data_IF_680419337226
#
_entry.id   IF_680419337226
#
_cell.length_a   1.000
_cell.length_b   1.000
_cell.length_c   1.000
_cell.angle_alpha   90.00
_cell.angle_beta   90.00
_cell.angle_gamma   90.00
#
_symmetry.space_group_name_H-M   'P 1'
#
loop_
_entity.id
_entity.type
_entity.pdbx_description
1 polymer ?
#
# COMPACT_ATOMS: atom_id res chain seq x y z
N UNK A 1 29.67 -3.22 -12.02
CA UNK A 1 29.01 -2.04 -12.08
C UNK A 1 27.39 -1.49 -12.41
N UNK A 2 27.05 -2.28 -13.53
CA UNK A 2 26.14 -2.16 -14.61
C UNK A 2 24.56 -2.70 -13.54
N UNK A 3 24.91 -3.43 -13.14
CA UNK A 3 23.70 -4.06 -11.86
C UNK A 3 23.10 -3.52 -10.41
N UNK A 4 24.00 -2.67 -10.03
CA UNK A 4 23.67 -1.43 -9.40
C UNK A 4 22.95 -0.21 -9.76
N UNK A 5 22.94 -0.15 -10.59
CA UNK A 5 22.85 1.21 -11.84
C UNK A 5 21.31 0.97 -12.06
N UNK A 6 21.17 -0.03 -12.86
CA UNK A 6 19.94 -0.78 -13.03
C UNK A 6 18.47 -0.92 -12.11
N UNK A 7 19.41 -1.31 -10.68
CA UNK A 7 18.29 -1.42 -9.62
C UNK A 7 17.80 -0.63 -9.02
N UNK A 8 18.70 1.33 -9.01
CA UNK A 8 18.28 2.40 -8.77
C UNK A 8 17.63 3.08 -9.65
N UNK A 9 17.96 2.87 -10.54
CA UNK A 9 17.03 3.34 -11.85
C UNK A 9 15.01 2.91 -11.86
N UNK A 10 15.25 1.31 -11.62
CA UNK A 10 13.90 1.12 -11.72
C UNK A 10 13.69 1.13 -10.26
N UNK A 11 14.09 1.31 -9.10
CA UNK A 11 13.05 1.73 -8.13
C UNK A 11 12.47 3.25 -8.12
N UNK A 12 13.82 4.08 -8.71
CA UNK A 12 12.97 5.57 -8.35
C UNK A 12 12.35 5.56 -9.38
N UNK A 13 11.82 4.79 -10.57
CA UNK A 13 10.73 5.17 -11.42
C UNK A 13 9.41 4.42 -11.04
N UNK A 14 9.73 3.42 -10.25
CA UNK A 14 8.46 2.77 -9.48
C UNK A 14 8.01 3.64 -8.09
N UNK A 15 9.01 4.06 -7.44
CA UNK A 15 8.75 4.99 -6.36
C UNK A 15 7.69 6.18 -7.40
N UNK A 16 8.55 6.66 -8.37
CA UNK A 16 7.42 8.02 -9.36
C UNK A 16 6.42 7.49 -9.65
N UNK A 17 6.24 5.75 -10.09
CA UNK A 17 4.62 5.69 -10.14
C UNK A 17 3.76 5.72 -9.35
N UNK A 18 4.40 4.97 -7.85
CA UNK A 18 3.25 5.04 -7.04
C UNK A 18 3.02 6.29 -6.57
N UNK A 19 4.25 7.43 -6.44
CA UNK A 19 3.47 8.52 -6.45
C UNK A 19 2.26 9.02 -6.94
N UNK A 20 2.46 8.54 -7.91
CA UNK A 20 0.99 9.14 -9.19
C UNK A 20 -0.10 8.39 -8.32
N UNK A 21 0.22 7.05 -8.66
CA UNK A 21 -1.39 6.54 -7.77
C UNK A 21 -1.89 6.91 -6.25
N UNK A 22 -0.30 7.22 -5.66
CA UNK A 22 -1.31 7.97 -4.12
C UNK A 22 -1.78 9.46 -4.92
N UNK A 23 -1.40 10.08 -6.06
CA UNK A 23 -2.40 11.54 -6.43
C UNK A 23 -3.54 11.21 -6.81
N UNK A 24 -3.80 9.94 -7.74
CA UNK A 24 -4.92 9.50 -8.16
C UNK A 24 -5.94 8.65 -7.50
N UNK A 25 -5.85 8.59 -6.19
CA UNK A 25 -6.52 8.08 -5.46
C UNK A 25 -7.87 8.97 -5.05
N UNK A 26 -8.75 8.73 -5.12
CA UNK A 26 -10.04 9.67 -4.59
C UNK A 26 -10.01 9.29 -3.04
N UNK A 27 -10.33 10.81 -2.49
CA UNK A 27 -10.38 11.22 -1.11
C UNK A 27 -11.65 10.21 -0.30
N UNK A 28 -10.95 9.75 0.97
CA UNK A 28 -11.45 8.59 1.55
C UNK A 28 -12.76 9.64 1.96
N UNK A 29 -14.37 8.77 1.97
CA UNK A 29 -15.44 9.25 2.83
C UNK A 29 -15.70 8.04 3.91
N UNK A 30 -16.17 8.59 5.24
CA UNK A 30 -16.26 8.15 6.12
C UNK A 30 -17.33 6.26 5.90
N UNK A 31 -17.65 6.33 4.88
CA UNK A 31 -18.23 4.54 4.28
C UNK A 31 -17.25 4.08 4.45
N UNK A 32 -16.33 4.57 3.75
CA UNK A 32 -15.04 3.62 3.30
C UNK A 32 -14.16 3.16 4.58
N UNK A 33 -14.72 3.88 5.72
CA UNK A 33 -13.71 4.24 6.81
C UNK A 33 -14.63 2.33 7.16
N UNK A 34 -16.02 2.69 7.56
CA UNK A 34 -16.84 1.73 8.27
C UNK A 34 -16.95 0.58 7.61
N UNK A 35 -16.52 0.56 5.98
CA UNK A 35 -16.23 -0.73 5.58
C UNK A 35 -15.11 -1.69 5.80
N UNK A 36 -14.07 -0.46 5.99
CA UNK A 36 -12.73 -1.59 5.94
C UNK A 36 -12.46 -1.98 7.41
N UNK A 37 -13.70 -1.35 9.03
CA UNK A 37 -13.31 -1.87 10.22
C UNK A 37 -14.25 -3.06 10.42
N UNK A 38 -15.42 -2.76 9.51
CA UNK A 38 -15.91 -4.38 9.07
C UNK A 38 -15.08 -5.52 9.12
N UNK A 39 -14.21 -5.30 7.77
CA UNK A 39 -13.79 -6.43 7.23
C UNK A 39 -12.54 -7.20 7.92
N UNK A 40 -11.95 -6.05 8.84
CA UNK A 40 -10.81 -6.01 9.85
C UNK A 40 -11.71 -6.87 11.15
N UNK A 41 -12.69 -6.86 11.62
CA UNK A 41 -13.53 -7.66 12.63
C UNK A 41 -13.96 -9.18 12.13
N UNK A 42 -13.96 -8.86 10.90
CA UNK A 42 -14.41 -10.62 10.29
C UNK A 42 -13.15 -11.51 10.23
N UNK A 43 -11.97 -10.94 9.54
CA UNK A 43 -10.71 -11.46 9.81
C UNK A 43 -10.12 -11.48 11.06
N UNK A 44 -10.34 -10.90 12.06
CA UNK A 44 -9.89 -11.09 13.26
C UNK A 44 -10.52 -12.38 13.98
N UNK A 45 -12.34 -12.39 13.60
CA UNK A 45 -13.13 -13.70 14.22
C UNK A 45 -13.02 -14.66 13.51
N UNK A 46 -12.49 -14.80 12.36
CA UNK A 46 -11.57 -16.11 11.37
C UNK A 46 -10.69 -16.67 11.97
N UNK A 47 -9.94 -15.54 12.33
CA UNK A 47 -8.27 -16.18 12.87
C UNK A 47 -8.19 -16.53 14.79
N UNK A 48 -9.74 -16.73 15.06
CA UNK A 48 -9.51 -17.00 16.40
C UNK A 48 -10.40 -18.29 16.97
N UNK A 49 -11.22 -18.50 15.64
CA UNK A 49 -12.08 -20.00 15.51
C UNK A 49 -11.20 -21.27 15.15
N UNK A 50 -9.48 -21.31 14.86
CA UNK A 50 -9.49 -21.88 14.14
C UNK A 50 -7.56 -22.90 14.35
N UNK A 51 -8.61 -23.80 15.21
CA UNK A 51 -8.08 -25.29 15.87
C UNK A 51 -9.41 -26.41 16.13
N UNK A 52 -9.60 -27.15 15.17
CA UNK A 52 -9.99 -28.08 15.11
C UNK A 52 -9.97 -29.06 13.18
N UNK A 53 -9.30 -29.47 13.08
CA UNK A 53 -9.21 -30.86 12.12
C UNK A 53 -9.84 -31.87 12.51
N UNK A 54 -10.76 -32.43 11.31
CA UNK A 54 -10.78 -33.76 11.12
C UNK A 54 -11.88 -33.95 10.35
N UNK A 55 -11.64 -34.28 8.91
CA UNK A 55 -12.20 -35.28 7.91
C UNK A 55 -13.57 -36.33 8.26
N UNK A 56 -14.73 -36.23 7.12
CA UNK A 56 -15.31 -37.52 6.56
C UNK A 56 -15.40 -37.02 5.02
N UNK A 57 -15.00 -37.70 4.14
CA UNK A 57 -15.39 -38.29 3.10
C UNK A 57 -16.82 -39.27 3.00
N UNK A 58 -17.54 -38.97 2.10
CA UNK A 58 -18.20 -40.11 1.45
C UNK A 58 -19.48 -40.00 0.76
N UNK A 59 -19.18 -40.47 -0.46
CA UNK A 59 -20.07 -41.61 -1.25
C UNK A 59 -21.82 -41.32 -1.16
N UNK A 60 -22.38 -40.88 -2.36
CA UNK A 60 -23.67 -41.23 -3.27
C UNK A 60 -24.92 -41.82 -2.95
N UNK A 61 -25.85 -40.96 -3.23
CA UNK A 61 -26.79 -41.92 -3.93
C UNK A 61 -28.22 -40.95 -5.42
N UNK A 62 -28.44 -41.17 -6.09
CA UNK A 62 -29.16 -41.51 -7.24
C UNK A 62 -30.43 -41.16 -7.36
N UNK A 63 -31.22 -40.49 -8.35
CA UNK A 63 -32.24 -39.59 -9.11
C UNK A 63 -33.59 -40.54 -8.67
N UNK A 64 -34.79 -39.30 -8.67
CA UNK A 64 -35.18 -39.03 -9.76
C UNK A 64 -36.60 -38.07 -10.16
N UNK A 65 -36.81 -37.60 -11.25
CA UNK A 65 -37.72 -37.13 -12.03
C UNK A 65 -39.09 -36.40 -10.69
N UNK A 66 -39.80 -35.21 -11.37
CA UNK A 66 -41.18 -34.97 -11.69
C UNK A 66 -41.65 -33.98 -12.68
N UNK A 67 -41.67 -34.46 -14.06
CA UNK A 67 -42.22 -33.93 -15.59
C UNK A 67 -43.10 -32.41 -15.48
N UNK A 68 -42.86 -31.37 -16.42
CA UNK A 68 -43.59 -31.00 -16.96
C UNK A 68 -43.09 -30.54 -18.51
N UNK A 69 -44.14 -31.27 -19.47
CA UNK A 69 -44.27 -31.40 -20.49
C UNK A 69 -44.04 -30.08 -20.94
N UNK A 70 -42.56 -29.93 -22.42
CA UNK A 70 -42.66 -29.25 -23.70
C UNK A 70 -41.83 -29.95 -23.96
N UNK A 71 -42.17 -30.49 -24.91
CA UNK A 71 -41.12 -30.83 -26.04
C UNK A 71 -40.50 -29.85 -26.69
N UNK A 72 -38.92 -30.35 -26.01
CA UNK A 72 -37.92 -29.22 -26.67
C UNK A 72 -37.50 -29.34 -27.75
N UNK A 73 -37.32 -28.31 -28.45
CA UNK A 73 -37.29 -27.84 -29.91
C UNK A 73 -35.57 -28.49 -30.10
N UNK A 74 -35.47 -29.72 -30.86
CA UNK A 74 -34.14 -30.08 -31.28
C UNK A 74 -33.21 -29.24 -31.96
N UNK A 75 -33.79 -28.31 -32.60
CA UNK A 75 -33.05 -27.10 -33.49
C UNK A 75 -33.01 -25.55 -32.82
N UNK A 76 -33.60 -25.41 -32.02
CA UNK A 76 -33.64 -24.15 -30.76
C UNK A 76 -34.00 -23.34 -31.64
N UNK A 77 -34.86 -23.02 -33.05
CA UNK A 77 -35.45 -22.49 -33.77
C UNK A 77 -36.25 -21.40 -32.94
N UNK A 78 -37.50 -21.91 -31.64
CA UNK A 78 -37.82 -21.10 -30.89
C UNK A 78 -37.48 -19.95 -30.04
N UNK A 79 -35.88 -19.63 -29.86
CA UNK A 79 -35.24 -18.76 -29.32
C UNK A 79 -34.95 -17.57 -30.16
N UNK A 80 -35.57 -18.00 -31.67
CA UNK A 80 -35.28 -16.84 -32.77
C UNK A 80 -36.74 -16.21 -33.51
N UNK A 81 -38.10 -16.78 -32.36
CA UNK A 81 -38.98 -15.92 -32.69
C UNK A 81 -39.16 -15.23 -31.62
N UNK A 82 -38.96 -13.95 -31.44
CA UNK A 82 -39.70 -13.03 -30.42
C UNK A 82 -40.75 -12.76 -29.52
N UNK A 83 -41.12 -13.56 -28.92
CA UNK A 83 -42.06 -13.72 -28.27
C UNK A 83 -42.14 -12.15 -27.96
N UNK A 84 -43.08 -11.62 -27.21
CA UNK A 84 -43.86 -9.96 -27.25
C UNK A 84 -43.37 -10.08 -25.88
N UNK A 85 -42.44 -9.53 -24.98
CA UNK A 85 -42.79 -9.60 -23.37
C UNK A 85 -41.72 -8.32 -23.43
N UNK A 86 -41.62 -7.14 -23.60
CA UNK A 86 -41.68 -5.71 -23.71
C UNK A 86 -41.96 -5.52 -22.04
N UNK A 87 -41.02 -6.10 -21.04
CA UNK A 87 -41.10 -5.48 -19.69
C UNK A 87 -40.24 -6.13 -18.60
N UNK A 88 -38.68 -6.52 -19.42
CA UNK A 88 -37.43 -6.41 -18.29
C UNK A 88 -36.27 -6.01 -18.47
N UNK A 89 -36.15 -4.86 -19.79
CA UNK A 89 -35.27 -4.62 -19.78
C UNK A 89 -34.37 -3.52 -19.03
N UNK A 90 -35.56 -2.71 -18.51
CA UNK A 90 -34.89 -1.76 -17.64
C UNK A 90 -34.71 -2.07 -15.98
N UNK A 91 -35.13 -3.55 -15.50
CA UNK A 91 -34.29 -3.57 -14.62
C UNK A 91 -32.81 -4.49 -14.52
N UNK A 92 -32.55 -5.03 -15.54
CA UNK A 92 -30.88 -5.52 -15.63
C UNK A 92 -30.13 -4.64 -15.91
N UNK A 93 -30.43 -3.27 -16.34
CA UNK A 93 -29.69 -2.26 -16.45
C UNK A 93 -29.25 -2.03 -14.86
N UNK A 94 -29.80 -1.42 -14.34
CA UNK A 94 -30.24 -1.11 -12.95
C UNK A 94 -28.76 -1.82 -12.12
N UNK A 95 -29.27 -3.03 -11.95
CA UNK A 95 -28.49 -3.96 -11.48
C UNK A 95 -26.77 -4.20 -11.62
N UNK A 96 -26.57 -4.10 -12.88
CA UNK A 96 -25.27 -3.86 -13.93
C UNK A 96 -24.53 -2.72 -12.83
N UNK A 97 -24.80 -1.45 -13.45
CA UNK A 97 -24.43 -0.58 -12.60
C UNK A 97 -23.91 -0.74 -11.45
N UNK A 98 -24.70 -1.32 -10.56
CA UNK A 98 -24.35 -1.12 -9.05
C UNK A 98 -23.51 -2.58 -9.09
N UNK A 99 -23.28 -3.77 -10.01
CA UNK A 99 -22.01 -4.41 -9.42
C UNK A 99 -20.89 -3.73 -9.95
N UNK A 100 -21.26 -3.01 -10.89
CA UNK A 100 -19.93 -2.22 -11.42
C UNK A 100 -19.45 -1.42 -10.16
N UNK A 101 -19.70 -0.59 -9.25
CA UNK A 101 -19.60 0.24 -8.31
C UNK A 101 -19.18 -0.50 -7.41
N UNK A 102 -19.38 -1.38 -7.07
CA UNK A 102 -19.09 -2.37 -6.16
C UNK A 102 -17.70 -2.65 -6.61
N UNK A 103 -17.50 -3.21 -8.05
CA UNK A 103 -16.47 -3.35 -7.73
C UNK A 103 -15.37 -2.70 -8.35
N UNK A 104 -15.44 -1.67 -8.68
CA UNK A 104 -14.46 0.20 -8.44
C UNK A 104 -14.52 0.32 -7.14
N UNK A 105 -15.38 0.14 -6.13
CA UNK A 105 -14.72 0.33 -4.66
C UNK A 105 -13.88 -0.74 -3.97
N UNK A 106 -13.77 -2.30 -4.43
CA UNK A 106 -13.14 -3.04 -4.02
C UNK A 106 -11.72 -2.92 -4.27
N UNK A 107 -11.59 -2.61 -5.83
CA UNK A 107 -10.50 -2.22 -6.37
C UNK A 107 -10.04 -1.26 -5.68
N UNK A 108 -10.37 -0.20 -5.58
CA UNK A 108 -9.72 1.09 -5.00
C UNK A 108 -9.28 0.67 -3.52
N UNK A 109 -10.04 -0.38 -2.67
CA UNK A 109 -9.45 -0.48 -1.30
C UNK A 109 -8.48 -1.66 -1.66
N UNK A 110 -8.40 -2.50 -2.65
CA UNK A 110 -6.67 -3.31 -2.66
C UNK A 110 -5.76 -2.47 -3.12
N UNK A 111 -6.25 -1.31 -3.67
CA UNK A 111 -5.43 -0.50 -4.17
C UNK A 111 -4.31 0.35 -3.34
N UNK A 112 -5.53 0.73 -2.30
CA UNK A 112 -4.57 1.56 -0.74
C UNK A 112 -4.10 0.30 -0.51
N UNK A 113 -4.47 -0.67 -0.38
CA UNK A 113 -3.97 -1.68 0.99
C UNK A 113 -2.14 -2.26 0.20
N UNK A 114 -2.29 -2.02 -1.58
CA UNK A 114 -1.17 -2.12 -1.98
C UNK A 114 -0.20 -1.02 -2.07
N UNK A 115 -0.41 0.12 -2.09
CA UNK A 115 0.34 1.22 -1.58
C UNK A 115 0.79 0.94 -0.07
N UNK A 116 0.33 0.83 0.17
CA UNK A 116 0.68 0.90 2.15
C UNK A 116 1.91 0.07 2.55
N UNK A 117 1.33 -1.18 1.28
CA UNK A 117 2.35 -2.96 1.43
C UNK A 117 3.26 -2.03 0.58
N UNK A 118 3.52 -1.69 -0.13
CA UNK A 118 4.87 -0.65 -1.39
C UNK A 118 5.46 0.04 -0.40
N UNK A 119 5.20 1.20 0.60
CA UNK A 119 5.60 1.81 1.21
C UNK A 119 6.18 1.67 2.63
N UNK A 120 5.60 0.18 3.15
CA UNK A 120 6.33 -0.62 4.34
C UNK A 120 7.82 -1.24 3.22
N UNK A 121 7.59 -2.02 2.65
CA UNK A 121 8.39 -2.33 2.04
C UNK A 121 9.65 -1.30 1.29
N UNK A 122 9.59 -0.76 1.31
CA UNK A 122 10.41 0.61 0.53
C UNK A 122 11.25 1.15 1.90
N UNK A 123 10.37 1.06 3.11
CA UNK A 123 11.04 1.75 4.15
C UNK A 123 11.97 0.69 4.59
N UNK A 124 11.79 -0.78 4.71
CA UNK A 124 12.80 -1.37 5.14
C UNK A 124 14.00 -1.59 4.15
N UNK A 125 14.39 -1.21 3.02
CA UNK A 125 15.72 -0.36 2.39
C UNK A 125 15.83 0.87 2.64
N UNK A 126 15.41 1.63 3.57
CA UNK A 126 16.06 2.68 4.02
C UNK A 126 17.85 2.19 4.25
N UNK A 127 18.01 1.34 4.87
CA UNK A 127 19.62 0.92 5.06
C UNK A 127 20.58 1.14 3.54
N UNK A 128 20.04 1.29 2.99
CA UNK A 128 20.47 1.15 1.38
C UNK A 128 21.16 2.68 1.01
N UNK A 129 22.07 3.34 1.04
CA UNK A 129 22.45 4.78 1.08
C UNK A 129 22.00 5.29 -0.48
N UNK A 130 21.73 4.65 -1.95
CA UNK A 130 20.92 5.22 -3.17
C UNK A 130 19.33 4.89 -3.18
N UNK A 131 18.82 4.79 -1.97
CA UNK A 131 17.26 4.72 -2.09
C UNK A 131 16.51 5.55 -0.82
N UNK A 132 17.90 6.48 0.17
CA UNK A 132 17.21 6.95 0.84
C UNK A 132 16.60 7.79 0.61
N UNK A 133 17.14 9.10 -0.43
CA UNK A 133 16.51 10.21 -0.45
C UNK A 133 15.28 9.70 -1.10
N UNK A 134 15.11 9.40 -1.82
CA UNK A 134 13.46 8.91 -2.86
C UNK A 134 12.35 8.15 -1.84
N UNK A 135 12.71 7.78 -0.76
CA UNK A 135 12.27 6.69 -0.06
C UNK A 135 11.63 8.15 1.02
N UNK A 136 12.36 9.02 1.44
CA UNK A 136 12.13 10.09 2.06
C UNK A 136 11.25 10.94 1.13
N UNK A 137 11.33 11.09 0.21
CA UNK A 137 10.26 11.94 -0.59
C UNK A 137 9.38 11.28 -0.44
N UNK A 138 9.11 9.89 -1.12
CA UNK A 138 8.11 8.77 -1.42
C UNK A 138 6.83 8.69 0.29
N UNK A 139 7.74 8.52 0.90
CA UNK A 139 6.91 8.77 2.11
C UNK A 139 6.52 9.96 2.86
N UNK A 140 7.01 10.86 2.60
CA UNK A 140 6.38 12.38 2.94
C UNK A 140 5.22 12.79 1.89
N UNK A 141 5.46 12.35 0.44
CA UNK A 141 4.51 12.85 -0.45
C UNK A 141 2.78 11.58 0.24
N UNK A 142 3.11 10.28 0.63
CA UNK A 142 1.81 9.39 1.21
C UNK A 142 1.61 10.07 1.98
N UNK A 143 2.04 10.68 3.54
CA UNK A 143 1.78 11.78 4.61
C UNK A 143 0.87 12.89 4.05
N UNK A 144 2.08 13.54 2.97
CA UNK A 144 1.06 15.15 2.66
C UNK A 144 -0.60 14.83 2.47
N UNK A 145 -0.53 13.54 1.70
CA UNK A 145 -2.06 12.72 0.91
C UNK A 145 -3.04 12.18 2.28
N UNK A 146 -2.71 11.87 3.42
CA UNK A 146 -2.95 11.24 3.92
C UNK A 146 -4.32 11.17 4.02
N UNK A 147 -5.29 11.68 3.81
CA UNK A 147 -6.75 12.41 3.76
C UNK A 147 -7.24 11.33 2.53
N UNK A 148 -6.60 10.62 1.84
CA UNK A 148 -6.80 9.82 0.89
C UNK A 148 -6.96 8.20 1.48
N UNK A 149 -6.32 7.84 2.25
CA UNK A 149 -6.06 6.81 2.68
C UNK A 149 -7.50 6.43 4.35
N UNK A 150 -7.78 5.38 4.30
CA UNK A 150 -8.56 4.96 5.58
C UNK A 150 -7.87 5.35 6.58
N UNK A 151 -8.84 5.47 7.97
CA UNK A 151 -8.26 5.44 9.44
C UNK A 151 -6.61 5.05 9.73
N UNK A 152 -7.44 3.44 9.69
CA UNK A 152 -6.35 2.96 9.89
C UNK A 152 -4.99 2.65 9.47
N UNK A 153 -4.88 2.83 8.08
CA UNK A 153 -3.84 2.95 7.51
C UNK A 153 -3.60 4.35 7.44
N UNK A 154 -3.80 5.48 7.98
CA UNK A 154 -3.43 6.74 8.34
C UNK A 154 -2.65 6.62 9.33
N UNK A 155 -2.92 6.09 10.64
CA UNK A 155 -2.35 5.46 11.44
C UNK A 155 -1.19 4.89 11.10
N UNK A 156 -0.92 4.06 10.34
CA UNK A 156 0.02 3.31 9.26
C UNK A 156 1.12 3.71 8.65
N UNK A 157 0.66 4.75 8.23
CA UNK A 157 1.51 5.75 7.74
C UNK A 157 2.01 6.89 8.40
N UNK A 158 1.72 7.37 9.40
CA UNK A 158 2.21 8.42 10.64
C UNK A 158 3.07 7.51 11.14
N UNK A 159 2.79 6.68 11.66
CA UNK A 159 4.35 5.79 12.34
C UNK A 159 5.24 5.34 11.35
N UNK A 160 5.24 5.23 9.76
CA UNK A 160 5.90 4.93 8.67
C UNK A 160 7.18 6.08 8.90
N UNK A 161 6.17 7.52 8.42
CA UNK A 161 6.71 8.70 8.31
C UNK A 161 7.71 9.30 9.77
N UNK A 162 7.02 8.57 11.03
CA UNK A 162 7.90 8.84 12.35
C UNK A 162 9.16 8.41 12.43
N UNK A 163 9.54 6.68 11.77
CA UNK A 163 10.34 6.01 11.70
C UNK A 163 10.97 6.75 10.80
N UNK A 164 11.11 6.95 9.48
CA UNK A 164 11.74 7.10 8.19
C UNK A 164 12.16 8.59 8.83
N UNK A 165 12.02 9.75 9.10
CA UNK A 165 12.16 11.38 9.72
C UNK A 165 13.08 11.20 10.72
N UNK A 166 12.44 10.06 11.60
CA UNK A 166 14.20 10.08 12.45
C UNK A 166 15.15 9.85 11.80
N UNK A 167 15.13 8.90 11.23
CA UNK A 167 16.32 7.98 10.36
C UNK A 167 16.91 9.33 9.36
N UNK A 168 16.36 9.84 8.85
CA UNK A 168 16.63 10.85 8.27
C UNK A 168 17.38 12.02 8.34
N UNK A 169 16.86 12.56 10.24
CA UNK A 169 17.55 13.23 10.92
C UNK A 169 18.60 12.83 11.84
N UNK A 170 18.62 11.88 12.04
CA UNK A 170 20.15 10.82 12.01
C UNK A 170 20.64 10.79 10.94
N UNK A 171 20.72 10.74 10.07
CA UNK A 171 21.40 10.57 8.70
C UNK A 171 21.93 12.21 8.75
N UNK A 172 21.64 13.03 8.80
CA UNK A 172 21.59 14.90 8.68
C UNK A 172 22.49 15.03 9.98
N UNK A 173 22.43 14.43 11.23
CA UNK A 173 22.91 15.15 12.12
C UNK A 173 24.74 14.20 12.41
N UNK A 174 24.79 13.43 11.61
CA UNK A 174 25.67 12.99 11.52
C UNK A 174 25.79 11.63 12.45
N UNK A 175 26.61 9.93 12.51
CA UNK A 175 26.55 8.86 13.37
C UNK A 175 27.15 8.98 14.12
N UNK A 176 26.87 9.82 15.15
CA UNK A 176 27.36 9.27 16.66
C UNK A 176 26.44 7.82 16.94
N UNK A 177 27.42 6.84 17.05
CA UNK A 177 27.01 5.76 17.57
C UNK A 177 27.26 5.60 18.77
N UNK A 178 27.60 6.26 19.37
CA UNK A 178 27.95 6.72 20.93
C UNK A 178 27.22 7.31 21.54
N UNK A 179 26.26 8.49 21.02
CA UNK A 179 25.70 9.40 21.69
C UNK A 179 26.68 10.76 21.88
N UNK A 180 28.00 10.92 21.18
CA UNK A 180 28.62 11.83 21.63
C UNK A 180 28.77 12.83 20.34
N UNK A 181 28.26 13.90 20.55
CA UNK A 181 28.65 14.96 19.73
C UNK A 181 29.92 14.77 18.39
N UNK A 182 30.21 14.00 17.35
CA UNK A 182 31.40 13.69 16.81
C UNK A 182 31.48 15.23 16.28
N UNK A 183 32.64 16.03 17.25
CA UNK A 183 32.85 17.06 16.69
C UNK A 183 33.72 17.09 15.20
N UNK A 184 33.04 17.53 14.40
CA UNK A 184 33.46 18.28 12.74
C UNK A 184 35.04 18.52 12.77
N UNK A 185 35.69 17.80 12.25
CA UNK A 185 37.54 18.14 12.09
C UNK A 185 37.66 19.60 11.65
N UNK A 186 36.76 20.52 11.40
CA UNK A 186 36.97 21.94 11.36
C UNK A 186 36.57 22.63 12.41
N UNK A 187 35.75 21.87 13.50
CA UNK A 187 35.44 22.40 14.68
C UNK A 187 36.24 22.12 15.89
N UNK A 188 37.49 20.76 15.62
CA UNK A 188 38.22 20.00 16.38
C UNK A 188 39.79 21.04 15.67
N UNK A 189 39.65 21.70 14.49
CA UNK A 189 40.92 22.33 14.21
C UNK A 189 40.64 23.57 15.02
N UNK A 190 39.49 24.50 14.91
CA UNK A 190 39.20 25.64 15.40
C UNK A 190 39.14 25.56 16.94
N UNK A 191 38.78 24.61 17.25
CA UNK A 191 39.12 24.40 19.31
C UNK A 191 40.66 24.42 19.34
N UNK A 192 41.53 23.99 18.58
CA UNK A 192 43.22 23.86 18.51
C UNK A 192 43.71 24.88 18.28
N UNK A 193 43.44 25.50 17.07
CA UNK A 193 44.08 27.05 16.91
C UNK A 193 43.42 28.19 17.80
N UNK A 194 42.12 28.07 18.59
CA UNK A 194 41.93 29.07 19.68
C UNK A 194 42.63 28.94 20.56
N UNK A 195 42.71 27.75 21.06
CA UNK A 195 43.49 27.30 22.22
C UNK A 195 45.33 27.90 21.86
N UNK A 196 45.68 27.81 20.38
CA UNK A 196 47.11 28.61 20.23
C UNK A 196 47.26 29.71 20.00
N UNK A 197 48.27 30.32 20.45
CA UNK A 197 48.43 31.56 20.42
C UNK A 197 49.55 31.91 19.28
N UNK A 198 49.20 32.10 18.44
CA UNK A 198 49.85 32.37 16.94
C UNK A 198 50.55 33.23 17.00
N UNK A 199 52.18 33.70 17.35
CA UNK A 199 53.17 34.12 17.32
C UNK A 199 53.26 34.53 15.82
N UNK A 200 53.34 36.29 15.78
CA UNK A 200 53.65 36.95 14.46
C UNK A 200 54.92 36.35 13.55
N UNK A 201 55.92 35.64 14.50
CA UNK A 201 56.91 34.95 13.49
C UNK A 201 56.61 34.04 13.38
N UNK A 202 55.72 33.46 12.91
CA UNK A 202 55.14 31.71 12.99
C UNK A 202 55.91 30.56 13.30
N UNK A 203 56.27 30.87 14.68
CA UNK A 203 56.66 29.70 15.44
C UNK A 203 55.23 29.15 16.16
N UNK A 204 54.60 27.88 15.53
CA UNK A 204 53.77 27.15 16.67
C UNK A 204 54.30 26.86 17.84
N UNK A 205 53.97 26.67 19.09
CA UNK A 205 54.14 26.31 19.92
C UNK A 205 53.07 25.79 20.63
#
# INVERSE_FOLDING_TARGET
>A
MTCSLMTALCFSKTAGQLKETISKLPIVTEDDDAEEAAILLDQIGTATDGNEETRRDTSGAVAVEEAKDNEADPFGLDALIPSTVKKDERAKAKDAKKEEDFELKRHLRSQREAVITCLDIAARRYKTPWCQTVIDILVQHAHDNVQRFTSKQRDAIEKLWASVREQHVRRKQGKSVNGKLDVTAFEWLQEKYSTETISIRRAVW
#
